data_IF_819254676012
#
_entry.id   IF_819254676012
#
_cell.length_a   1.000
_cell.length_b   1.000
_cell.length_c   1.000
_cell.angle_alpha   90.00
_cell.angle_beta   90.00
_cell.angle_gamma   90.00
#
_symmetry.space_group_name_H-M   'P 1'
#
loop_
_entity.id
_entity.type
_entity.pdbx_description
1 polymer ?
#
# COMPACT_ATOMS: atom_id res chain seq x y z
N UNK A 1 -19.29 44.00 10.51
CA UNK A 1 -19.16 42.58 10.01
C UNK A 1 -19.65 40.98 11.37
N UNK A 2 -20.15 40.63 10.95
CA UNK A 2 -21.41 39.91 12.08
C UNK A 2 -20.60 39.06 12.58
N UNK A 3 -20.46 38.43 14.05
CA UNK A 3 -20.10 37.46 14.30
C UNK A 3 -20.11 35.99 13.61
N UNK A 4 -21.38 36.09 13.13
CA UNK A 4 -21.87 34.77 12.53
C UNK A 4 -20.64 34.86 11.10
N UNK A 5 -20.40 35.72 10.08
CA UNK A 5 -19.21 36.23 9.79
C UNK A 5 -18.21 35.18 9.86
N UNK A 6 -17.37 36.08 11.01
CA UNK A 6 -16.78 35.49 11.61
C UNK A 6 -16.17 34.10 12.11
N UNK A 7 -17.49 33.35 12.08
CA UNK A 7 -17.20 31.59 12.62
C UNK A 7 -17.44 31.26 11.10
N UNK A 8 -18.23 31.46 10.07
CA UNK A 8 -18.39 31.21 8.72
C UNK A 8 -16.76 31.25 8.29
N UNK A 9 -16.16 32.17 8.39
CA UNK A 9 -14.53 32.28 7.82
C UNK A 9 -13.86 31.54 8.46
N UNK A 10 -14.05 31.64 9.96
CA UNK A 10 -12.59 30.68 10.87
C UNK A 10 -13.11 29.17 10.45
N UNK A 11 -14.30 28.89 10.30
CA UNK A 11 -14.13 27.41 9.56
C UNK A 11 -14.06 27.00 8.60
N UNK A 12 -14.12 27.83 7.84
CA UNK A 12 -13.26 27.97 6.18
C UNK A 12 -11.74 27.40 6.42
N UNK A 13 -10.75 27.90 7.43
CA UNK A 13 -9.74 28.28 7.86
C UNK A 13 -8.81 26.92 8.21
N UNK A 14 -9.15 25.97 8.81
CA UNK A 14 -8.84 25.08 9.22
C UNK A 14 -8.29 23.98 8.17
N UNK A 15 -6.94 24.22 7.61
CA UNK A 15 -6.58 23.48 6.54
C UNK A 15 -6.41 21.67 7.25
N UNK A 16 -7.03 21.14 6.04
CA UNK A 16 -6.71 19.53 6.46
C UNK A 16 -4.99 18.87 6.77
N UNK A 17 -4.63 18.01 7.40
CA UNK A 17 -3.69 17.30 7.71
C UNK A 17 -3.33 16.54 6.98
N UNK A 18 -4.73 15.89 6.62
CA UNK A 18 -4.42 14.66 5.66
C UNK A 18 -3.80 15.09 4.26
N UNK A 19 -2.81 14.45 4.11
CA UNK A 19 -1.30 14.00 2.85
C UNK A 19 -2.27 13.54 1.59
N UNK A 20 -2.40 14.91 0.69
CA UNK A 20 -2.85 14.41 -0.70
C UNK A 20 -1.60 13.84 -1.35
N UNK A 21 -0.33 13.87 -1.31
CA UNK A 21 0.68 13.11 -2.54
C UNK A 21 0.26 11.48 -1.62
N UNK A 22 -0.10 11.33 -0.41
CA UNK A 22 -0.58 9.99 0.33
C UNK A 22 -1.13 9.44 -0.41
N UNK A 23 -2.38 10.22 -0.54
CA UNK A 23 -3.83 10.07 -1.16
C UNK A 23 -3.52 9.48 -2.38
N UNK A 24 -2.89 10.13 -3.29
CA UNK A 24 -2.62 10.11 -5.20
C UNK A 24 -2.10 8.30 -5.26
N UNK A 25 -0.66 8.40 -4.13
CA UNK A 25 0.11 7.56 -4.61
C UNK A 25 -0.69 6.27 -3.82
N UNK A 26 -1.80 6.36 -2.70
CA UNK A 26 -2.64 5.01 -2.61
C UNK A 26 -3.11 4.54 -3.84
N UNK A 27 -4.11 5.22 -4.37
CA UNK A 27 -4.87 5.18 -5.37
C UNK A 27 -4.34 4.44 -6.60
N UNK A 28 -3.20 4.94 -7.00
CA UNK A 28 -2.62 4.39 -8.26
C UNK A 28 -1.75 3.01 -8.00
N UNK A 29 -1.14 3.02 -6.78
CA UNK A 29 -1.12 1.36 -5.85
C UNK A 29 -2.40 0.45 -6.15
N UNK A 30 -3.45 1.37 -5.21
CA UNK A 30 -4.89 -0.35 -5.50
C UNK A 30 -4.79 -0.37 -7.38
N UNK A 31 -4.48 0.35 -7.90
CA UNK A 31 -4.78 0.13 -9.48
C UNK A 31 -3.65 -1.16 -10.17
N UNK A 32 -2.53 -1.07 -9.53
CA UNK A 32 -1.09 -1.07 -9.26
C UNK A 32 -1.26 -2.77 -9.39
N UNK A 33 -1.80 -2.87 -7.76
CA UNK A 33 -2.24 -4.22 -6.67
C UNK A 33 -2.73 -4.96 -7.69
N UNK A 34 -3.57 -4.63 -8.69
CA UNK A 34 -4.66 -5.49 -9.27
C UNK A 34 -4.33 -5.87 -10.58
N UNK A 35 -3.22 -4.78 -11.26
CA UNK A 35 -2.34 -5.37 -12.05
C UNK A 35 -1.00 -6.69 -11.93
N UNK A 36 -0.84 -6.06 -10.72
CA UNK A 36 -0.07 -6.84 -10.43
C UNK A 36 -0.12 -8.20 -10.27
N UNK A 37 -1.60 -8.13 -9.65
CA UNK A 37 -1.75 -9.74 -9.50
C UNK A 37 -2.51 -10.69 -10.58
N UNK A 38 -2.72 -9.99 -11.33
CA UNK A 38 -3.76 -10.98 -12.49
C UNK A 38 -2.66 -10.88 -13.48
N UNK A 39 -1.22 -10.16 -13.71
CA UNK A 39 -0.24 -10.42 -14.42
C UNK A 39 0.73 -11.16 -13.59
N UNK A 40 0.68 -12.17 -12.50
CA UNK A 40 1.22 -13.05 -11.55
C UNK A 40 1.01 -13.78 -12.09
N UNK A 41 -0.75 -14.23 -11.83
CA UNK A 41 -1.82 -14.92 -12.33
C UNK A 41 -1.52 -15.76 -13.97
N UNK A 42 -1.60 -14.97 -14.47
CA UNK A 42 -0.70 -15.20 -16.02
C UNK A 42 0.68 -15.82 -15.92
N UNK A 43 1.45 -15.42 -15.40
CA UNK A 43 2.29 -15.93 -15.47
C UNK A 43 2.85 -17.24 -15.07
N UNK A 44 1.98 -17.33 -13.80
CA UNK A 44 1.95 -18.72 -13.42
C UNK A 44 1.48 -19.71 -14.05
N UNK A 45 0.43 -19.26 -14.74
CA UNK A 45 0.02 -20.26 -16.25
C UNK A 45 1.51 -20.19 -17.12
N UNK A 46 1.73 -19.76 -17.44
CA UNK A 46 2.70 -19.85 -18.27
C UNK A 46 4.33 -20.72 -17.86
N UNK A 47 4.60 -20.38 -16.19
CA UNK A 47 5.29 -20.94 -15.87
C UNK A 47 5.15 -22.51 -15.77
N UNK A 48 3.77 -22.92 -15.48
CA UNK A 48 3.26 -24.47 -14.98
C UNK A 48 3.04 -25.17 -16.98
N UNK A 49 3.15 -24.42 -17.92
CA UNK A 49 3.37 -25.58 -19.16
C UNK A 49 4.97 -25.18 -19.55
N UNK A 50 5.62 -24.44 -19.40
CA UNK A 50 6.93 -24.43 -19.61
C UNK A 50 7.80 -24.61 -18.81
N UNK A 51 7.84 -24.81 -17.75
CA UNK A 51 8.84 -25.00 -16.16
C UNK A 51 8.69 -26.09 -16.09
N UNK A 52 9.79 -27.00 -15.28
CA UNK A 52 9.81 -28.08 -13.99
C UNK A 52 9.27 -27.64 -12.96
N UNK A 53 8.10 -27.44 -12.25
CA UNK A 53 8.13 -27.49 -10.96
C UNK A 53 8.07 -29.01 -9.80
N UNK A 54 8.57 -28.76 -8.91
CA UNK A 54 8.91 -29.67 -7.85
C UNK A 54 7.46 -29.66 -7.39
N UNK A 55 7.19 -30.70 -6.66
CA UNK A 55 5.87 -31.03 -6.51
C UNK A 55 5.28 -30.09 -5.43
N UNK A 56 3.67 -29.62 -5.71
CA UNK A 56 3.07 -28.55 -4.69
C UNK A 56 3.64 -27.44 -4.44
N UNK A 57 4.92 -26.99 -5.26
CA UNK A 57 5.44 -26.00 -5.02
C UNK A 57 4.66 -24.31 -5.60
N UNK A 58 4.49 -25.14 -6.81
CA UNK A 58 3.63 -24.10 -7.59
C UNK A 58 2.15 -23.53 -6.91
N UNK A 59 1.71 -24.53 -6.24
CA UNK A 59 0.07 -24.73 -5.95
C UNK A 59 0.57 -23.42 -4.16
N UNK A 60 1.74 -23.79 -4.00
CA UNK A 60 1.96 -22.97 -2.58
C UNK A 60 2.50 -21.40 -2.96
N UNK A 61 2.95 -21.09 -3.79
CA UNK A 61 3.64 -20.32 -4.72
C UNK A 61 2.13 -18.99 -4.54
N UNK A 62 1.05 -19.80 -5.66
CA UNK A 62 0.09 -19.54 -5.88
C UNK A 62 -1.32 -19.00 -4.80
N UNK A 63 -1.00 -20.07 -3.86
CA UNK A 63 -1.52 -19.23 -2.60
C UNK A 63 -0.95 -18.01 -1.61
N UNK A 64 0.73 -18.62 -1.52
CA UNK A 64 1.14 -17.01 -1.51
C UNK A 64 0.66 -15.51 -1.89
N UNK A 65 0.82 -16.06 -3.17
CA UNK A 65 -0.11 -14.59 -3.67
C UNK A 65 -1.47 -14.08 -3.82
N UNK A 66 -2.58 -15.16 -3.20
CA UNK A 66 -3.95 -14.08 -3.00
C UNK A 66 -3.63 -14.38 -1.56
N UNK A 67 -2.97 -14.65 -0.31
CA UNK A 67 -2.35 -13.76 0.52
C UNK A 67 -1.90 -12.67 0.63
N UNK A 68 -0.70 -12.53 -0.62
CA UNK A 68 -0.16 -11.17 -0.63
C UNK A 68 -1.15 -9.74 -1.23
N UNK A 69 -2.01 -10.36 -2.00
CA UNK A 69 -3.03 -9.38 -2.55
C UNK A 69 -3.98 -9.41 -1.73
N UNK A 70 -4.50 -10.12 -0.44
CA UNK A 70 -5.37 -9.49 0.87
C UNK A 70 -4.32 -8.95 1.50
N UNK A 71 -3.21 -9.11 1.77
CA UNK A 71 -2.72 -8.26 2.78
C UNK A 71 -2.33 -6.66 1.87
N UNK A 72 -2.56 -6.79 0.67
CA UNK A 72 -2.01 -5.71 -0.11
C UNK A 72 -3.16 -4.27 -0.06
N UNK A 73 -4.24 -5.32 -0.56
CA UNK A 73 -5.56 -4.67 -0.03
C UNK A 73 -5.99 -3.99 0.77
N UNK A 74 -5.67 -5.01 1.76
CA UNK A 74 -5.78 -4.40 3.35
C UNK A 74 -5.44 -2.77 3.55
N UNK A 75 -4.15 -3.26 3.44
CA UNK A 75 -3.06 -1.95 3.68
C UNK A 75 -3.72 -0.56 3.03
N UNK A 76 -3.87 -1.09 1.68
CA UNK A 76 -4.21 0.34 1.21
C UNK A 76 -5.07 0.88 1.71
N UNK A 77 -6.33 -0.36 1.99
CA UNK A 77 -7.67 0.90 2.51
C UNK A 77 -7.40 1.27 4.05
N UNK A 78 -6.54 0.75 4.88
CA UNK A 78 -6.17 1.32 6.29
C UNK A 78 -5.73 2.69 5.87
N UNK A 79 -4.34 2.58 5.00
CA UNK A 79 -3.42 3.90 4.34
C UNK A 79 -4.84 5.01 4.50
N UNK A 80 -5.62 4.83 3.44
CA UNK A 80 -6.62 5.89 2.88
C UNK A 80 -7.42 6.25 4.17
N UNK A 81 -8.28 5.18 4.72
CA UNK A 81 -8.63 5.35 5.99
C UNK A 81 -8.51 6.36 6.97
N UNK A 82 -6.81 5.90 7.21
CA UNK A 82 -5.90 6.51 8.16
C UNK A 82 -5.71 7.93 7.83
N UNK A 83 -5.33 8.44 6.55
CA UNK A 83 -5.17 9.44 6.05
C UNK A 83 -6.30 10.66 5.98
N UNK A 84 -7.29 10.07 5.49
CA UNK A 84 -8.76 10.63 5.43
C UNK A 84 -8.97 11.17 6.62
N UNK A 85 -9.06 9.85 7.80
CA UNK A 85 -9.50 10.22 9.44
C UNK A 85 -8.93 10.83 9.91
N UNK A 86 -7.79 11.46 9.83
CA UNK A 86 -5.97 11.74 9.86
C UNK A 86 -5.75 11.20 11.30
N UNK A 87 -6.18 10.01 11.59
CA UNK A 87 -5.75 9.07 13.00
C UNK A 87 -4.55 8.42 12.79
N UNK A 88 -3.81 9.14 13.78
CA UNK A 88 -2.96 8.36 14.31
C UNK A 88 -2.68 6.90 14.71
N UNK A 89 -3.51 6.33 15.23
CA UNK A 89 -3.66 4.73 15.69
C UNK A 89 -3.72 3.91 14.22
N UNK A 90 -4.64 4.59 13.37
CA UNK A 90 -4.95 3.68 11.95
C UNK A 90 -3.91 3.87 11.28
N UNK A 91 -2.83 5.37 10.94
CA UNK A 91 -1.77 5.22 10.54
C UNK A 91 -0.45 3.91 10.66
N UNK A 92 -0.71 4.22 12.00
CA UNK A 92 0.13 2.90 12.39
C UNK A 92 0.25 1.51 12.24
N UNK A 93 -1.19 1.37 11.79
CA UNK A 93 -1.51 0.23 11.71
C UNK A 93 -1.06 -0.03 10.39
N UNK A 94 -1.81 0.93 9.24
CA UNK A 94 -0.52 0.96 7.78
C UNK A 94 0.10 0.73 7.97
N UNK A 95 1.00 1.26 8.62
CA UNK A 95 2.84 1.37 8.76
C UNK A 95 3.25 0.15 8.94
N UNK A 96 2.33 -0.72 9.96
CA UNK A 96 2.95 -2.14 10.34
C UNK A 96 2.23 -2.98 9.11
N UNK A 97 1.63 -3.38 8.44
CA UNK A 97 0.79 -4.17 7.35
C UNK A 97 1.70 -3.53 6.39
N UNK A 98 1.99 -2.46 5.86
CA UNK A 98 3.40 -2.25 4.58
C UNK A 98 4.44 -2.68 4.97
N UNK A 99 5.35 -3.62 6.51
CA UNK A 99 6.62 -4.07 6.19
C UNK A 99 6.05 -5.38 6.00
N UNK A 100 4.62 -6.03 6.20
CA UNK A 100 4.36 -7.20 5.63
C UNK A 100 4.32 -7.12 4.50
N UNK A 101 4.14 -6.40 3.47
CA UNK A 101 3.70 -5.89 1.94
C UNK A 101 5.13 -5.93 1.53
N UNK A 102 6.55 -5.55 2.22
CA UNK A 102 7.38 -5.67 1.41
C UNK A 102 8.23 -6.73 2.02
N UNK A 103 7.47 -7.62 2.95
CA UNK A 103 8.00 -8.94 2.92
C UNK A 103 7.13 -9.59 1.26
N UNK A 104 6.60 -9.64 1.12
CA UNK A 104 5.51 -10.04 -0.17
C UNK A 104 6.64 -9.71 -1.39
N UNK A 105 6.47 -8.37 -1.57
CA UNK A 105 7.50 -8.33 -3.06
C UNK A 105 8.75 -8.83 -2.56
N UNK A 106 9.22 -9.10 -1.31
CA UNK A 106 10.88 -9.57 -1.31
C UNK A 106 10.63 -10.75 -1.59
N UNK A 107 9.65 -11.24 -1.16
CA UNK A 107 9.16 -12.87 -1.47
C UNK A 107 9.58 -13.71 -2.82
N UNK A 108 7.94 -12.65 -3.52
CA UNK A 108 8.00 -12.54 -5.14
C UNK A 108 9.41 -12.57 -6.21
N UNK A 109 10.06 -11.95 -5.69
CA UNK A 109 11.72 -11.20 -6.54
C UNK A 109 12.64 -11.93 -5.86
N UNK A 110 12.84 -12.93 -4.86
CA UNK A 110 13.95 -13.76 -4.18
C UNK A 110 13.78 -15.10 -3.99
N UNK A 111 12.67 -15.34 -3.33
CA UNK A 111 12.48 -16.90 -2.74
C UNK A 111 11.32 -17.33 -3.23
N UNK A 112 10.93 -16.42 -4.60
CA UNK A 112 9.77 -17.57 -6.00
C UNK A 112 10.69 -18.41 -6.57
N UNK A 113 10.27 -19.54 -7.12
CA UNK A 113 10.95 -21.08 -7.32
C UNK A 113 11.59 -20.48 -8.80
N UNK A 114 10.70 -19.61 -9.64
CA UNK A 114 11.02 -19.28 -10.99
C UNK A 114 11.09 -17.69 -11.03
N UNK A 115 11.49 -16.32 -10.87
CA UNK A 115 11.21 -15.05 -11.35
C UNK A 115 11.76 -14.68 -12.62
N UNK A 116 10.63 -14.44 -13.35
CA UNK A 116 11.23 -13.96 -14.62
C UNK A 116 11.36 -12.61 -14.96
N UNK A 117 12.29 -11.61 -15.49
CA UNK A 117 13.16 -10.70 -15.67
C UNK A 117 11.68 -9.80 -15.21
N UNK A 118 10.10 -9.90 -16.28
CA UNK A 118 9.19 -9.18 -16.13
C UNK A 118 8.70 -8.82 -15.21
N UNK A 119 8.76 -10.36 -13.75
CA UNK A 119 8.19 -10.41 -12.54
C UNK A 119 8.83 -9.14 -12.06
N UNK A 120 10.23 -9.64 -12.48
CA UNK A 120 11.61 -8.82 -11.41
C UNK A 120 11.07 -7.25 -11.65
N UNK A 121 11.10 -6.45 -12.78
CA UNK A 121 10.68 -5.38 -13.12
C UNK A 121 9.25 -5.14 -12.34
N UNK A 122 8.28 -5.49 -12.77
CA UNK A 122 7.09 -5.44 -11.89
C UNK A 122 6.67 -5.30 -10.31
N UNK A 123 7.26 -6.33 -9.42
CA UNK A 123 7.99 -6.10 -8.14
C UNK A 123 8.46 -5.14 -7.74
N UNK A 124 9.76 -4.70 -8.29
CA UNK A 124 10.30 -3.81 -7.70
C UNK A 124 9.77 -2.25 -7.85
N UNK A 125 9.31 -2.07 -9.08
CA UNK A 125 8.35 -0.84 -9.12
C UNK A 125 7.10 -1.03 -8.08
N UNK A 126 6.51 -2.15 -7.59
CA UNK A 126 5.33 -2.28 -6.65
C UNK A 126 5.81 -2.31 -4.92
N UNK A 127 7.02 -2.67 -5.30
CA UNK A 127 8.15 -2.56 -3.69
C UNK A 127 8.05 -0.75 -3.64
N UNK A 128 8.90 -0.42 -4.36
CA UNK A 128 9.18 1.21 -4.72
C UNK A 128 8.49 1.83 -4.12
N UNK A 129 6.96 1.93 -4.57
CA UNK A 129 5.44 2.64 -4.27
C UNK A 129 4.85 2.09 -2.85
N UNK A 130 5.51 1.18 -2.04
CA UNK A 130 5.10 0.79 -0.60
C UNK A 130 5.98 1.53 -0.11
N UNK A 131 7.48 1.77 -0.41
CA UNK A 131 8.38 2.68 0.36
C UNK A 131 8.02 4.00 0.47
N UNK A 132 7.79 4.62 -0.74
CA UNK A 132 7.04 5.96 -1.03
C UNK A 132 5.97 6.46 -0.11
N UNK A 133 5.24 5.19 -0.28
CA UNK A 133 4.11 5.74 0.96
C UNK A 133 3.95 5.67 1.97
N UNK A 134 5.30 4.65 2.59
CA UNK A 134 5.81 4.93 4.39
C UNK A 134 6.16 6.04 4.47
N UNK A 135 7.33 6.86 3.12
CA UNK A 135 7.59 7.73 4.04
C UNK A 135 6.79 9.25 4.04
N UNK A 136 6.04 9.26 2.95
CA UNK A 136 4.91 10.12 2.80
C UNK A 136 3.43 9.96 4.17
N UNK A 137 3.56 8.70 4.66
CA UNK A 137 2.52 8.45 5.65
C UNK A 137 3.42 8.54 7.31
N UNK A 138 4.81 8.70 7.24
CA UNK A 138 5.41 9.31 8.08
C UNK A 138 5.08 10.44 8.53
N UNK A 139 5.87 11.46 7.67
CA UNK A 139 5.29 13.08 7.54
C UNK A 139 3.71 13.35 7.89
N UNK A 140 2.25 12.44 7.36
CA UNK A 140 1.22 13.00 7.52
C UNK A 140 1.26 12.51 9.48
N UNK A 141 1.33 10.95 9.84
CA UNK A 141 1.71 10.49 11.25
C UNK A 141 2.14 11.48 11.91
N UNK A 142 3.27 12.36 11.71
CA UNK A 142 3.84 13.39 12.86
C UNK A 142 3.37 14.46 12.64
N UNK A 143 2.68 14.96 11.54
CA UNK A 143 1.51 15.85 11.43
C UNK A 143 0.38 15.92 12.43
N UNK A 144 -0.38 14.60 12.40
CA UNK A 144 -1.39 14.17 13.33
C UNK A 144 -1.22 14.26 14.62
N UNK A 145 0.26 13.70 15.23
CA UNK A 145 0.22 13.38 16.46
C UNK A 145 1.02 14.56 17.04
N UNK A 146 1.10 15.76 16.48
CA UNK A 146 1.41 16.92 16.85
C UNK A 146 0.28 18.04 16.97
N UNK A 147 -0.56 17.62 15.99
CA UNK A 147 -2.20 18.17 16.81
C UNK A 147 -2.67 18.01 17.84
N UNK A 148 -2.64 16.30 17.91
CA UNK A 148 -3.09 15.91 18.91
C UNK A 148 -2.45 16.63 20.06
N UNK A 149 -1.47 16.31 20.24
CA UNK A 149 -0.78 17.29 21.34
C UNK A 149 -1.57 18.46 22.08
N UNK A 150 -1.52 19.37 20.73
CA UNK A 150 -2.25 20.89 21.07
C UNK A 150 -3.37 21.36 21.45
N UNK A 151 -4.00 19.75 21.45
CA UNK A 151 -5.09 19.99 21.98
C UNK A 151 -5.84 19.05 22.75
#
# INVERSE_FOLDING_TARGET
MNQQQQKISQADTIKPLSSVPLQTLLYFHYMYALYYFFMEIILFFYKGYGLFYPASTMANEIVRLFFFAVISFVRIYFGGMGNKTESPKIMIGFLIISLFTLLGYFYFLSLQTYVLMLEFIIGIIGGVMVILEILFSIFALLAFKNFEKMH
#
